data_IF_206373406530
#
_entry.id   IF_206373406530
#
_cell.length_a   1.000
_cell.length_b   1.000
_cell.length_c   1.000
_cell.angle_alpha   90.00
_cell.angle_beta   90.00
_cell.angle_gamma   90.00
#
_symmetry.space_group_name_H-M   'P 1'
#
loop_
_entity.id
_entity.type
_entity.pdbx_description
1 polymer ?
#
# COMPACT_ATOMS: atom_id res chain seq x y z
N UNK A 1 6.07 8.26 -24.79
CA UNK A 1 5.68 6.84 -24.50
C UNK A 1 6.77 6.34 -23.53
N UNK A 2 6.29 6.18 -22.03
CA UNK A 2 7.09 5.53 -21.56
C UNK A 2 7.42 3.87 -21.20
N UNK A 3 8.61 3.17 -21.62
CA UNK A 3 9.00 2.24 -22.18
C UNK A 3 8.48 1.14 -21.04
N UNK A 4 7.58 0.01 -21.23
CA UNK A 4 6.64 -0.98 -20.28
C UNK A 4 7.67 -1.70 -19.79
N UNK A 5 7.95 -1.26 -18.34
CA UNK A 5 9.12 -2.35 -18.11
C UNK A 5 8.84 -3.83 -18.06
N UNK A 6 9.05 -4.78 -18.46
CA UNK A 6 8.61 -5.82 -18.72
C UNK A 6 8.47 -6.80 -16.88
N UNK A 7 7.02 -7.37 -16.65
CA UNK A 7 6.32 -7.48 -15.50
C UNK A 7 5.42 -6.57 -14.80
N UNK A 8 5.56 -4.96 -14.75
CA UNK A 8 5.22 -3.90 -15.00
C UNK A 8 3.59 -4.67 -15.13
N UNK A 9 2.57 -4.41 -13.97
CA UNK A 9 1.06 -4.58 -14.14
C UNK A 9 0.45 -3.22 -14.27
N UNK A 10 -0.51 -2.98 -15.51
CA UNK A 10 -1.32 -2.16 -15.39
C UNK A 10 -2.36 -1.69 -14.64
N UNK A 11 -2.01 -0.79 -13.49
CA UNK A 11 -3.15 -1.07 -12.07
C UNK A 11 -3.97 -0.07 -12.23
N UNK A 12 -3.73 0.98 -13.48
CA UNK A 12 -4.87 1.88 -13.97
C UNK A 12 -5.90 1.27 -14.17
N UNK A 13 -5.89 0.27 -15.16
CA UNK A 13 -7.17 -0.40 -15.28
C UNK A 13 -7.91 -1.12 -14.44
N UNK A 14 -7.03 -1.47 -13.35
CA UNK A 14 -7.75 -2.56 -12.29
C UNK A 14 -8.83 -1.22 -11.73
N UNK A 15 -8.62 -0.11 -11.47
CA UNK A 15 -9.62 1.16 -10.63
C UNK A 15 -10.33 1.22 -11.91
N UNK A 16 -10.66 1.13 -12.92
CA UNK A 16 -11.58 1.87 -13.83
C UNK A 16 -12.72 0.22 -14.31
N UNK A 17 -12.44 -1.08 -14.06
CA UNK A 17 -13.18 -1.92 -14.38
C UNK A 17 -14.18 -2.53 -13.93
N UNK A 18 -15.31 -2.42 -14.25
CA UNK A 18 -16.79 -2.84 -13.97
C UNK A 18 -17.28 -2.81 -12.29
N UNK A 19 -18.36 -2.95 -11.85
CA UNK A 19 -18.76 -3.12 -10.92
C UNK A 19 -18.20 -3.23 -9.58
N UNK A 20 -16.84 -3.34 -9.52
CA UNK A 20 -16.29 -3.67 -8.39
C UNK A 20 -14.90 -3.14 -8.45
N UNK A 21 -14.52 -2.43 -6.94
CA UNK A 21 -13.67 -2.20 -6.38
C UNK A 21 -12.43 -3.41 -6.20
N UNK A 22 -10.64 -3.07 -6.61
CA UNK A 22 -10.11 -3.59 -6.93
C UNK A 22 -10.17 -4.56 -5.12
N UNK A 23 -9.71 -6.12 -5.27
CA UNK A 23 -9.84 -6.91 -4.61
C UNK A 23 -8.84 -6.28 -2.81
N UNK A 24 -7.70 -5.78 -3.30
CA UNK A 24 -6.85 -4.86 -2.00
C UNK A 24 -7.78 -3.73 -1.40
N UNK A 25 -8.78 -3.15 -2.25
CA UNK A 25 -9.30 -1.98 -1.83
C UNK A 25 -10.84 -2.61 -1.19
N UNK A 26 -10.79 -2.10 -0.02
CA UNK A 26 -11.89 -2.96 1.35
C UNK A 26 -12.61 -2.18 1.85
N UNK A 27 -12.58 -0.60 1.49
CA UNK A 27 -13.48 0.47 1.43
C UNK A 27 -13.36 1.02 2.91
N UNK A 28 -12.18 0.51 3.64
CA UNK A 28 -11.44 1.12 4.67
C UNK A 28 -10.26 0.91 5.20
N UNK A 29 -9.29 1.47 5.84
CA UNK A 29 -8.40 1.44 6.10
C UNK A 29 -7.50 -0.23 6.98
N UNK A 30 -6.94 -0.66 6.01
CA UNK A 30 -6.19 -2.13 6.53
C UNK A 30 -5.98 -2.25 8.19
N UNK A 31 -6.80 -3.24 8.56
CA UNK A 31 -6.69 -3.65 10.16
C UNK A 31 -5.57 -3.23 10.43
N UNK A 32 -4.13 -3.49 9.72
CA UNK A 32 -3.10 -3.43 10.66
C UNK A 32 -2.83 -2.19 10.76
N UNK A 33 -2.80 -1.00 9.91
CA UNK A 33 -2.42 0.52 9.19
C UNK A 33 -3.69 1.27 10.78
N UNK A 34 -4.85 0.70 10.70
CA UNK A 34 -5.77 1.46 11.42
C UNK A 34 -5.19 1.28 13.02
N UNK A 35 -4.92 -0.08 13.20
CA UNK A 35 -4.41 -0.21 14.64
C UNK A 35 -3.12 0.63 14.92
N UNK A 36 -2.33 1.10 14.13
CA UNK A 36 -1.32 2.00 14.45
C UNK A 36 -1.71 3.32 14.75
N UNK A 37 -3.07 4.14 13.58
CA UNK A 37 -3.38 4.89 13.86
C UNK A 37 -4.32 5.19 15.62
N UNK A 38 -4.69 3.93 15.86
CA UNK A 38 -5.36 3.88 17.36
C UNK A 38 -4.76 3.69 17.93
N UNK A 39 -3.50 3.60 18.09
CA UNK A 39 -2.50 3.24 19.01
C UNK A 39 -1.43 5.38 18.70
N UNK A 40 -1.79 5.80 18.23
CA UNK A 40 -1.22 7.29 18.32
C UNK A 40 0.44 6.79 18.10
N UNK A 41 0.58 5.70 17.07
CA UNK A 41 1.59 5.82 16.37
C UNK A 41 1.82 6.85 14.91
N UNK A 42 0.57 6.93 14.51
CA UNK A 42 0.78 8.20 13.25
C UNK A 42 1.22 9.60 13.71
N UNK A 43 2.00 10.48 13.23
CA UNK A 43 2.78 11.34 13.72
C UNK A 43 2.70 12.75 12.62
N UNK A 44 2.30 14.39 12.87
CA UNK A 44 2.44 14.86 11.79
C UNK A 44 2.01 15.10 10.57
N UNK A 45 2.63 15.66 9.47
CA UNK A 45 2.41 15.10 8.20
C UNK A 45 2.86 14.21 7.43
N UNK A 46 1.76 13.39 6.83
CA UNK A 46 1.64 12.04 6.48
C UNK A 46 1.86 11.75 4.61
N UNK A 47 3.14 10.85 3.99
CA UNK A 47 3.30 10.75 2.56
C UNK A 47 2.19 8.86 3.31
N UNK A 48 1.08 9.10 1.72
CA UNK A 48 0.02 7.52 1.75
C UNK A 48 1.03 7.39 0.48
N UNK A 49 1.81 6.70 0.73
CA UNK A 49 2.46 5.89 -0.48
C UNK A 49 1.73 4.96 -1.45
N UNK A 50 1.89 5.17 -2.55
CA UNK A 50 0.62 3.52 -3.33
C UNK A 50 -0.97 4.15 -2.72
N UNK A 51 -1.08 5.21 -2.79
CA UNK A 51 -2.75 5.53 -1.90
C UNK A 51 -3.77 4.91 -2.38
N UNK A 52 -3.86 4.68 -3.41
CA UNK A 52 -5.03 3.97 -4.34
C UNK A 52 -6.46 4.78 -4.09
N UNK A 53 -7.12 4.40 -4.03
CA UNK A 53 -8.55 5.11 -3.21
C UNK A 53 -8.60 5.87 -2.12
N UNK A 54 -7.24 6.24 -1.41
CA UNK A 54 -6.57 6.62 -0.46
C UNK A 54 -7.49 6.44 0.99
N UNK A 55 -8.21 5.45 1.17
CA UNK A 55 -8.60 4.61 2.66
C UNK A 55 -7.94 5.38 4.01
N UNK A 56 -6.11 5.14 3.77
CA UNK A 56 -5.93 5.59 4.80
C UNK A 56 -5.54 7.25 4.88
N UNK A 57 -5.11 7.94 3.73
CA UNK A 57 -5.27 8.79 3.84
C UNK A 57 -6.28 9.83 4.17
N UNK A 58 -7.44 9.14 3.88
CA UNK A 58 -9.05 9.77 3.86
C UNK A 58 -8.83 9.86 5.42
N UNK A 59 -8.70 8.52 6.38
CA UNK A 59 -9.06 8.52 7.72
C UNK A 59 -7.81 9.26 8.62
N UNK A 60 -6.86 9.56 8.12
CA UNK A 60 -6.18 10.15 8.77
C UNK A 60 -6.00 12.03 8.28
N UNK A 61 -6.40 12.21 7.55
CA UNK A 61 -7.11 14.02 6.91
C UNK A 61 -8.45 14.10 8.27
N UNK A 62 -9.43 13.40 8.16
CA UNK A 62 -10.29 12.97 9.05
C UNK A 62 -9.70 13.32 11.01
N UNK A 63 -8.90 12.26 11.02
CA UNK A 63 -7.98 12.63 12.56
C UNK A 63 -7.35 14.19 12.45
N UNK A 64 -7.52 15.02 11.57
CA UNK A 64 -6.32 16.23 11.29
C UNK A 64 -5.47 16.25 10.84
N UNK A 65 -4.67 15.09 10.53
CA UNK A 65 -3.19 15.29 9.92
C UNK A 65 -3.68 15.86 8.86
N UNK A 66 -1.97 16.44 7.81
CA UNK A 66 -2.19 16.74 6.70
C UNK A 66 -1.24 15.47 6.06
N UNK A 67 -2.16 15.44 5.02
CA UNK A 67 -1.73 13.88 4.29
C UNK A 67 -1.50 14.73 2.72
N UNK A 68 -0.52 13.70 1.90
CA UNK A 68 -0.13 13.39 0.74
C UNK A 68 -0.18 12.09 0.29
N UNK A 69 -1.16 12.23 -0.93
CA UNK A 69 -1.61 10.39 -1.45
C UNK A 69 -0.38 10.52 -2.83
N UNK A 70 0.51 9.76 -3.32
CA UNK A 70 0.81 9.66 -4.43
C UNK A 70 0.41 7.94 -5.29
N UNK A 71 0.34 8.29 -6.34
CA UNK A 71 -0.03 6.87 -6.86
C UNK A 71 -0.10 7.27 -8.66
N UNK A 72 0.16 5.79 -8.77
CA UNK A 72 0.90 5.97 -10.16
C UNK A 72 -0.35 5.80 -11.69
N UNK A 73 -1.38 5.47 -10.59
CA UNK A 73 -3.44 5.28 -11.37
C UNK A 73 -3.92 6.63 -11.44
N UNK A 74 -3.86 7.16 -12.65
CA UNK A 74 -4.74 8.84 -12.89
C UNK A 74 -5.87 8.39 -12.31
N UNK A 75 -6.89 7.38 -12.50
CA UNK A 75 -8.00 6.97 -11.96
C UNK A 75 -8.16 6.56 -10.53
N UNK A 76 -7.24 6.29 -9.48
CA UNK A 76 -7.10 6.06 -8.49
C UNK A 76 -7.07 7.58 -8.18
N UNK A 77 -6.25 8.35 -8.40
CA UNK A 77 -6.27 10.01 -7.89
C UNK A 77 -7.23 10.56 -8.25
N UNK A 78 -7.72 10.13 -9.51
CA UNK A 78 -9.25 11.14 -9.81
C UNK A 78 -10.11 10.94 -8.66
N UNK A 79 -10.35 9.65 -8.15
CA UNK A 79 -11.70 8.90 -7.15
C UNK A 79 -11.11 9.41 -5.75
N UNK A 80 -10.16 9.35 -5.01
CA UNK A 80 -9.64 9.83 -4.00
C UNK A 80 -9.80 11.16 -3.67
N UNK A 81 -9.56 11.53 -5.04
CA UNK A 81 -10.04 14.00 -5.14
C UNK A 81 -10.97 14.18 -4.55
N UNK A 82 -11.70 13.07 -5.66
CA UNK A 82 -13.43 13.18 -5.49
C UNK A 82 -14.00 13.04 -4.02
N UNK A 83 -13.40 11.97 -3.42
CA UNK A 83 -13.83 11.78 -2.00
C UNK A 83 -13.69 12.86 -1.12
N UNK A 84 -12.06 13.27 -1.16
CA UNK A 84 -11.92 14.06 -0.11
C UNK A 84 -12.77 15.15 -0.33
N UNK A 85 -13.08 16.25 -1.72
CA UNK A 85 -13.95 17.30 -1.81
C UNK A 85 -15.21 16.85 -1.29
N UNK A 86 -15.85 15.42 -1.05
CA UNK A 86 -16.90 15.38 -1.16
C UNK A 86 -17.02 15.01 0.94
N UNK A 87 -15.79 15.00 1.22
CA UNK A 87 -16.20 14.83 2.57
C UNK A 87 -15.69 16.25 3.47
N UNK A 88 -15.42 17.10 2.55
CA UNK A 88 -14.45 18.56 3.00
C UNK A 88 -12.94 18.46 3.34
N UNK A 89 -12.56 17.45 2.93
CA UNK A 89 -11.27 17.14 3.21
C UNK A 89 -10.23 17.50 1.87
N UNK A 90 -10.54 18.57 1.22
CA UNK A 90 -9.78 18.97 0.13
C UNK A 90 -8.40 19.69 0.72
N UNK A 91 -8.71 20.72 1.80
CA UNK A 91 -7.64 21.57 2.72
C UNK A 91 -6.39 20.68 3.26
N UNK A 92 -6.89 19.42 3.88
CA UNK A 92 -5.85 18.55 4.90
C UNK A 92 -5.55 17.46 3.58
N UNK A 93 -5.75 16.95 2.88
CA UNK A 93 -6.17 15.31 1.92
C UNK A 93 -5.43 16.06 0.29
N UNK A 94 -4.34 15.92 -0.29
CA UNK A 94 -3.91 15.93 -1.66
C UNK A 94 -3.29 15.02 -2.28
N UNK A 95 -4.30 14.94 -3.29
CA UNK A 95 -3.52 13.20 -4.14
C UNK A 95 -3.11 14.12 -5.28
N UNK A 96 -1.92 13.29 -5.74
CA UNK A 96 -1.34 13.38 -7.03
C UNK A 96 -0.39 12.17 -7.82
N UNK A 97 -1.01 11.99 -8.94
CA UNK A 97 -0.39 11.00 -10.06
C UNK A 97 1.10 11.32 -9.94
N UNK A 98 1.91 10.38 -9.32
CA UNK A 98 3.35 10.03 -9.71
C UNK A 98 4.06 8.56 -9.37
N UNK A 99 5.13 8.49 -10.13
CA UNK A 99 5.99 7.02 -9.76
C UNK A 99 6.51 7.29 -8.68
N UNK A 100 6.08 6.39 -7.67
CA UNK A 100 6.38 6.18 -6.07
C UNK A 100 8.06 6.10 -5.77
N UNK A 101 8.87 5.53 -7.11
CA UNK A 101 10.01 5.12 -7.07
C UNK A 101 10.91 6.75 -7.62
N UNK A 102 10.19 7.63 -8.31
CA UNK A 102 10.57 8.45 -9.12
C UNK A 102 9.81 9.98 -9.08
N UNK A 103 9.64 9.93 -7.77
CA UNK A 103 9.01 11.49 -7.24
C UNK A 103 10.07 12.28 -6.60
N UNK A 104 9.57 13.80 -6.55
CA UNK A 104 10.50 15.06 -6.07
C UNK A 104 9.25 16.30 -5.55
N UNK A 105 10.48 17.29 -4.35
CA UNK A 105 9.46 18.34 -4.37
C UNK A 105 9.15 18.23 -2.89
N UNK A 106 9.16 17.28 -2.40
CA UNK A 106 8.87 17.17 -0.77
C UNK A 106 9.91 16.39 0.21
N UNK A 107 11.36 17.07 0.43
CA UNK A 107 12.03 17.00 0.76
C UNK A 107 12.22 17.05 2.08
N UNK A 108 12.90 16.14 2.99
CA UNK A 108 12.31 16.54 4.68
C UNK A 108 10.67 17.18 5.26
N UNK A 109 9.77 16.68 4.30
CA UNK A 109 8.61 16.73 4.38
C UNK A 109 8.12 16.21 5.69
N UNK A 110 7.80 14.89 5.50
CA UNK A 110 6.80 13.83 6.61
C UNK A 110 7.33 13.25 7.76
N UNK A 111 6.61 13.85 8.78
CA UNK A 111 6.85 12.89 10.30
C UNK A 111 6.48 11.40 9.93
N UNK A 112 5.41 11.16 8.75
CA UNK A 112 5.46 9.51 9.11
C UNK A 112 5.18 9.34 7.28
N UNK A 113 5.44 8.23 6.98
CA UNK A 113 5.27 7.20 5.72
C UNK A 113 4.89 6.31 6.23
N UNK A 114 3.53 5.94 5.14
CA UNK A 114 2.83 4.87 5.42
C UNK A 114 2.38 3.99 3.88
N UNK A 115 3.02 3.07 3.40
CA UNK A 115 3.16 2.10 2.64
C UNK A 115 2.38 0.81 3.29
N UNK A 116 0.42 1.29 2.70
CA UNK A 116 -0.19 0.13 2.58
C UNK A 116 -0.66 -0.88 1.09
N UNK A 117 0.41 -1.80 1.29
CA UNK A 117 0.15 -2.80 0.22
C UNK A 117 0.84 -2.26 -1.12
N UNK A 118 1.46 -1.28 -1.05
CA UNK A 118 2.30 -1.24 -2.67
C UNK A 118 3.07 -1.60 -2.42
N UNK A 119 4.33 -1.98 -1.82
CA UNK A 119 5.90 -2.50 -1.98
C UNK A 119 5.63 -3.85 -2.48
N UNK A 120 5.13 -4.53 -2.41
CA UNK A 120 5.05 -6.05 -2.96
C UNK A 120 4.58 -5.69 -4.08
N UNK A 121 3.63 -4.77 -4.83
CA UNK A 121 3.55 -4.20 -6.20
C UNK A 121 4.36 -3.79 -7.37
N UNK A 122 5.78 -3.24 -6.23
CA UNK A 122 6.94 -2.58 -7.19
C UNK A 122 7.29 -4.00 -7.66
N UNK A 123 8.36 -3.62 -9.27
CA UNK A 123 9.18 -4.79 -9.45
C UNK A 123 10.47 -4.89 -8.70
N UNK A 124 11.13 -5.75 -8.24
CA UNK A 124 12.39 -5.79 -7.35
C UNK A 124 13.54 -5.12 -7.76
N UNK A 125 13.55 -4.73 -8.68
CA UNK A 125 14.32 -3.69 -9.16
C UNK A 125 14.30 -2.12 -9.13
N UNK A 126 13.37 -1.98 -8.90
CA UNK A 126 13.00 -0.37 -8.29
C UNK A 126 12.66 -0.58 -6.68
N UNK A 127 12.74 -1.42 -5.83
CA UNK A 127 12.52 -1.19 -4.31
C UNK A 127 13.76 -0.33 -3.95
N UNK A 128 14.98 -0.43 -4.13
CA UNK A 128 16.08 0.68 -3.93
C UNK A 128 15.72 2.33 -4.53
N UNK A 129 15.41 2.43 -5.46
CA UNK A 129 14.53 3.45 -6.02
C UNK A 129 13.50 4.46 -5.21
N UNK A 130 12.83 2.88 -4.85
CA UNK A 130 11.01 3.66 -3.99
C UNK A 130 11.74 4.24 -2.44
N UNK A 131 13.03 3.01 -1.84
CA UNK A 131 13.62 3.67 -0.71
C UNK A 131 14.29 4.81 0.02
N UNK A 132 14.68 5.47 -2.05
CA UNK A 132 15.75 6.42 -1.72
C UNK A 132 14.54 7.95 -1.78
N UNK A 133 13.11 7.66 -2.42
CA UNK A 133 12.54 8.30 -2.79
C UNK A 133 11.47 8.48 -1.60
N UNK A 134 11.18 7.55 -1.10
CA UNK A 134 10.77 8.18 0.76
C UNK A 134 11.47 8.22 1.68
N UNK A 135 12.82 7.82 1.85
CA UNK A 135 13.27 8.45 2.67
C UNK A 135 13.95 9.85 2.27
N UNK A 136 14.32 10.51 1.29
CA UNK A 136 14.58 11.88 0.99
C UNK A 136 13.36 12.45 1.38
N UNK A 137 11.83 12.09 1.37
CA UNK A 137 10.69 12.85 1.55
C UNK A 137 11.03 12.89 2.96
N UNK A 138 10.93 11.72 4.25
CA UNK A 138 11.13 12.13 5.46
C UNK A 138 11.87 12.42 5.97
N UNK A 139 10.93 13.48 7.24
CA UNK A 139 11.79 14.49 7.86
C UNK A 139 12.92 13.88 9.16
N UNK A 140 13.46 14.77 9.47
CA UNK A 140 14.27 13.80 10.67
C UNK A 140 13.73 13.56 12.12
N UNK A 141 13.79 11.94 12.22
CA UNK A 141 12.77 11.35 13.08
C UNK A 141 11.11 10.87 12.66
N UNK A 142 11.25 10.86 11.72
CA UNK A 142 10.11 10.55 10.64
C UNK A 142 9.86 8.99 11.11
N UNK A 143 8.82 8.54 10.89
CA UNK A 143 8.19 6.69 11.16
C UNK A 143 7.93 6.60 9.40
N UNK A 144 8.18 5.41 9.69
CA UNK A 144 8.10 4.69 8.09
C UNK A 144 7.14 3.15 8.50
N UNK A 145 6.13 2.94 8.12
CA UNK A 145 5.12 1.52 8.01
C UNK A 145 5.23 1.13 6.64
N UNK A 146 5.30 -0.35 6.63
CA UNK A 146 4.82 -0.96 5.78
C UNK A 146 4.14 -2.31 5.86
N UNK A 147 3.06 -1.95 5.10
CA UNK A 147 1.98 -3.54 5.16
C UNK A 147 2.56 -4.15 3.66
N UNK A 148 3.10 -5.38 4.10
CA UNK A 148 2.55 -5.99 2.50
C UNK A 148 3.22 -7.31 2.85
N UNK A 149 2.27 -7.92 1.25
CA UNK A 149 2.07 -9.47 1.64
C UNK A 149 3.85 -10.19 1.82
N UNK A 150 3.91 -11.60 2.60
CA UNK A 150 4.47 -12.39 2.51
C UNK A 150 4.75 -13.28 1.78
N UNK A 151 5.46 -14.06 1.40
CA UNK A 151 5.53 -14.75 -0.07
C UNK A 151 4.59 -15.59 0.51
N UNK A 152 4.21 -16.45 0.92
CA UNK A 152 3.22 -17.15 1.65
C UNK A 152 2.00 -17.11 1.26
N UNK A 153 1.46 -16.13 1.34
CA UNK A 153 -0.15 -15.47 0.50
C UNK A 153 -0.03 -15.49 -1.03
N UNK A 154 1.00 -16.07 -1.52
CA UNK A 154 0.93 -17.02 -2.83
C UNK A 154 1.29 -18.65 -3.21
N UNK A 155 1.54 -19.23 -1.56
CA UNK A 155 1.99 -20.63 -1.84
C UNK A 155 0.86 -21.53 -2.62
N UNK A 156 -0.38 -20.77 -2.57
CA UNK A 156 -1.39 -22.13 -3.52
C UNK A 156 -1.25 -21.65 -4.55
N UNK A 157 -0.74 -20.93 -5.16
CA UNK A 157 -0.18 -20.52 -7.19
C UNK A 157 0.31 -21.41 -7.74
N UNK A 158 0.20 -22.15 -8.70
CA UNK A 158 0.71 -23.15 -9.36
C UNK A 158 2.17 -22.24 -9.51
N UNK A 159 3.59 -23.26 -10.00
CA UNK A 159 4.46 -22.95 -9.99
C UNK A 159 4.84 -22.32 -11.52
N UNK A 160 5.50 -21.26 -11.47
CA UNK A 160 5.85 -20.08 -12.70
C UNK A 160 4.61 -19.55 -13.00
N UNK A 161 2.96 -19.39 -12.29
CA UNK A 161 2.21 -18.23 -12.20
C UNK A 161 2.82 -16.88 -11.71
N UNK A 162 2.36 -15.67 -12.64
CA UNK A 162 2.62 -14.43 -12.53
C UNK A 162 2.24 -14.32 -10.79
N UNK A 163 2.75 -13.77 -10.23
CA UNK A 163 2.63 -13.28 -8.78
C UNK A 163 3.31 -11.76 -8.12
N UNK A 164 2.72 -10.99 -7.25
CA UNK A 164 3.22 -10.19 -6.33
C UNK A 164 4.51 -10.24 -6.50
N UNK A 165 5.73 -9.52 -6.14
CA UNK A 165 6.60 -9.48 -5.64
C UNK A 165 7.01 -9.20 -3.88
N UNK A 166 6.24 -9.79 -3.72
CA UNK A 166 6.09 -10.25 -2.20
C UNK A 166 7.65 -10.45 -1.23
N UNK A 167 8.32 -9.77 -0.40
CA UNK A 167 9.52 -10.12 0.15
C UNK A 167 9.68 -11.10 0.49
N UNK A 168 11.10 -11.66 1.67
CA UNK A 168 10.61 -12.60 2.80
C UNK A 168 11.09 -11.48 3.56
N UNK A 169 11.41 -11.83 4.63
CA UNK A 169 11.62 -11.23 6.24
C UNK A 169 12.90 -10.47 5.35
N UNK A 170 14.19 -11.42 5.30
CA UNK A 170 15.53 -10.52 4.85
C UNK A 170 15.99 -10.01 3.49
N UNK A 171 14.81 -10.33 2.02
CA UNK A 171 14.67 -9.40 1.75
C UNK A 171 14.37 -7.64 1.68
N UNK A 172 12.87 -7.25 2.64
CA UNK A 172 12.47 -6.79 3.09
C UNK A 172 13.51 -5.98 3.82
N UNK A 173 14.47 -6.58 4.91
CA UNK A 173 15.11 -5.93 6.21
C UNK A 173 16.69 -5.42 5.20
N UNK A 174 16.99 -6.79 4.23
CA UNK A 174 18.11 -5.94 2.96
C UNK A 174 17.55 -4.52 2.41
N UNK A 175 16.11 -4.51 2.10
CA UNK A 175 16.25 -3.12 1.17
C UNK A 175 15.89 -1.85 1.95
N UNK A 176 15.60 -2.44 2.87
CA UNK A 176 14.81 -0.99 4.12
C UNK A 176 16.05 -0.69 4.80
N UNK A 177 16.97 -1.71 5.18
CA UNK A 177 17.61 -1.18 6.57
C UNK A 177 18.63 0.01 6.03
N UNK A 178 19.66 -0.01 4.42
CA UNK A 178 20.43 0.94 4.32
C UNK A 178 19.91 2.33 4.40
N UNK A 179 18.49 3.00 4.80
CA UNK A 179 17.78 3.85 4.38
C UNK A 179 17.15 4.08 6.22
N UNK A 180 16.58 3.44 6.95
CA UNK A 180 16.08 3.59 7.73
C UNK A 180 16.46 2.28 9.04
N UNK A 181 16.21 2.67 10.57
CA UNK A 181 16.74 2.23 11.52
C UNK A 181 15.51 1.48 11.48
N UNK A 182 15.13 -0.09 11.75
CA UNK A 182 14.53 -0.88 11.23
C UNK A 182 13.89 -1.18 13.61
N UNK A 183 13.06 -1.05 13.78
CA UNK A 183 12.23 -1.69 14.90
C UNK A 183 12.02 -2.57 15.43
N UNK A 184 10.69 -3.18 13.98
CA UNK A 184 10.78 -4.55 14.05
C UNK A 184 9.83 -5.01 12.59
N UNK A 185 10.11 -5.52 12.66
CA UNK A 185 9.17 -6.72 11.43
C UNK A 185 8.07 -7.50 11.80
N UNK A 186 7.11 -7.76 11.82
CA UNK A 186 6.54 -8.55 12.14
C UNK A 186 5.32 -9.46 11.56
N UNK A 187 4.65 -10.91 11.76
CA UNK A 187 3.67 -11.20 10.73
C UNK A 187 2.20 -10.11 11.31
N UNK A 188 1.90 -10.61 9.79
CA UNK A 188 0.48 -9.36 9.93
C UNK A 188 -0.34 -10.24 8.57
N UNK A 189 -1.47 -9.20 8.53
CA UNK A 189 -2.34 -9.54 7.32
C UNK A 189 -2.87 -9.04 6.05
N UNK A 190 -2.73 -8.73 5.13
CA UNK A 190 -3.40 -7.52 4.23
C UNK A 190 -5.10 -8.38 3.84
N UNK A 191 -5.76 -7.47 3.99
CA UNK A 191 -7.55 -8.12 3.75
C UNK A 191 -8.11 -8.02 2.60
N UNK A 192 -8.54 -8.27 1.64
CA UNK A 192 -8.95 -8.36 0.81
C UNK A 192 -10.55 -8.93 0.51
N UNK A 193 -11.11 -8.47 -0.48
CA UNK A 193 -12.29 -8.81 -0.61
C UNK A 193 -12.71 -10.34 -1.95
N UNK A 194 -13.24 -10.77 -1.07
CA UNK A 194 -13.47 -12.02 -1.50
C UNK A 194 -15.21 -11.93 -2.34
N UNK A 195 -15.06 -11.49 -3.66
CA UNK A 195 -17.01 -11.20 -3.98
C UNK A 195 -17.34 -12.44 -3.81
N UNK A 196 -18.39 -12.91 -3.78
CA UNK A 196 -19.27 -13.98 -3.50
C UNK A 196 -19.24 -13.86 -4.96
N UNK A 197 -18.91 -15.56 -5.52
CA UNK A 197 -19.48 -16.17 -6.95
C UNK A 197 -18.16 -15.57 -7.46
N UNK A 198 -17.11 -14.49 -7.76
CA UNK A 198 -16.05 -14.51 -8.18
C UNK A 198 -14.57 -15.24 -8.55
N UNK A 199 -14.24 -15.68 -9.24
CA UNK A 199 -12.70 -16.45 -9.05
C UNK A 199 -11.36 -15.65 -9.43
N UNK A 200 -10.57 -16.15 -8.89
CA UNK A 200 -9.22 -14.97 -8.88
C UNK A 200 -8.79 -15.09 -10.22
N UNK A 201 -8.59 -13.62 -10.71
CA UNK A 201 -8.55 -12.99 -11.78
C UNK A 201 -7.08 -14.21 -12.93
N UNK A 202 -7.33 -14.72 -13.85
CA UNK A 202 -6.48 -15.27 -14.31
C UNK A 202 -6.68 -17.27 -13.69
N UNK A 203 -7.43 -17.29 -12.81
CA UNK A 203 -7.51 -18.79 -12.15
C UNK A 203 -9.01 -18.98 -12.37
N UNK A 204 -9.19 -20.33 -12.72
CA UNK A 204 -10.50 -21.07 -12.16
C UNK A 204 -10.75 -21.19 -10.81
N UNK A 205 -10.45 -20.72 -9.75
CA UNK A 205 -10.75 -20.75 -8.63
C UNK A 205 -11.49 -19.57 -8.20
N UNK A 206 -12.67 -20.59 -7.34
CA UNK A 206 -13.39 -19.03 -6.81
C UNK A 206 -12.52 -18.34 -5.52
N UNK A 207 -12.92 -17.48 -5.53
CA UNK A 207 -12.30 -16.42 -3.67
C UNK A 207 -12.76 -17.31 -2.98
N UNK A 208 -13.31 -17.76 -2.65
CA UNK A 208 -14.15 -18.66 -1.35
C UNK A 208 -13.37 -19.56 -1.08
N UNK A 209 -12.57 -20.21 -1.88
CA UNK A 209 -11.97 -21.59 -1.74
C UNK A 209 -10.14 -21.21 -2.16
N UNK A 210 -9.98 -19.98 -1.40
CA UNK A 210 -8.85 -19.74 -1.36
C UNK A 210 -8.38 -20.28 0.33
N UNK A 211 -7.26 -20.53 0.44
CA UNK A 211 -6.92 -21.42 1.99
C UNK A 211 -6.75 -20.65 2.74
N UNK A 212 -6.96 -19.21 2.83
CA UNK A 212 -6.70 -18.40 3.95
C UNK A 212 -8.05 -17.99 5.20
N UNK A 213 -7.86 -17.98 5.80
CA UNK A 213 -8.53 -17.22 7.23
C UNK A 213 -9.84 -16.38 6.94
N UNK A 214 -10.56 -16.24 7.33
CA UNK A 214 -11.59 -14.67 6.96
C UNK A 214 -11.76 -13.94 8.03
N UNK A 215 -11.40 -12.73 7.90
CA UNK A 215 -12.11 -11.55 9.31
C UNK A 215 -13.86 -11.93 9.42
N UNK A 216 -14.49 -10.95 10.45
CA UNK A 216 -15.33 -10.48 11.09
C UNK A 216 -16.25 -10.16 9.74
N UNK A 217 -15.58 -9.62 8.98
CA UNK A 217 -16.26 -8.68 7.44
C UNK A 217 -16.80 -10.01 6.38
N UNK A 218 -16.05 -11.51 6.61
CA UNK A 218 -15.63 -12.59 5.52
C UNK A 218 -14.56 -11.81 4.38
N UNK A 219 -14.02 -11.05 4.74
CA UNK A 219 -12.63 -10.86 3.78
C UNK A 219 -11.73 -11.69 4.07
N UNK A 220 -10.78 -12.39 2.91
CA UNK A 220 -9.39 -12.96 2.88
C UNK A 220 -8.42 -12.25 3.77
N UNK A 221 -8.23 -13.16 4.88
CA UNK A 221 -6.79 -12.70 5.51
C UNK A 221 -5.19 -13.37 4.80
N UNK A 222 -4.61 -12.53 4.07
CA UNK A 222 -3.67 -13.19 3.45
C UNK A 222 -2.60 -12.47 4.34
N UNK A 223 -1.46 -13.83 4.27
CA UNK A 223 0.22 -13.56 5.26
C UNK A 223 0.56 -12.09 4.41
N UNK A 224 1.32 -11.85 5.47
CA UNK A 224 1.57 -10.37 5.33
C UNK A 224 2.68 -10.28 6.04
N UNK A 225 3.73 -8.77 6.26
CA UNK A 225 4.40 -8.43 7.17
C UNK A 225 4.64 -7.34 7.32
N UNK A 226 4.16 -6.51 8.46
CA UNK A 226 4.21 -5.07 9.12
C UNK A 226 5.74 -4.71 9.37
N UNK A 227 6.42 -3.74 8.71
CA UNK A 227 7.27 -3.02 8.81
C UNK A 227 7.18 -1.73 9.71
N UNK A 228 7.88 -1.35 10.78
CA UNK A 228 8.12 -0.09 11.67
C UNK A 228 9.87 -0.07 11.74
N UNK A 229 10.14 1.12 11.47
CA UNK A 229 10.66 2.00 10.99
C UNK A 229 11.08 3.55 11.38
N UNK A 230 12.23 4.04 11.63
CA UNK A 230 12.91 5.71 11.58
C UNK A 230 13.63 6.01 10.97
N UNK A 231 13.73 7.09 10.73
CA UNK A 231 14.93 7.89 10.22
C UNK A 231 16.15 7.99 12.13
N UNK A 232 17.00 7.66 11.50
CA UNK A 232 18.04 8.07 12.37
C UNK A 232 18.04 9.67 13.02
#
# INVERSE_FOLDING_TARGET
MAEQVPGERDYDSMYGGGDGLPPWSIGETQPEIAALVRQGAVAGSVLDAGCGHAEVGLELAVSGHDVVGLDISPRAIAAATAAAAERGLSTKAKFSVADISDFGGFDNRFDTVIDSALFHALPKARWDAYQQCVFRAAAPGARYYVLTFAPEAFSWLPCGAPRPNAPTVDELHGTVSPYWEIDEITPAFVHGNSPSGSTVPGFEMPFADLPFDRDEKGRSKFPAWLLAARVR
#
